data_IF_614981210995
#
_entry.id   IF_614981210995
#
_cell.length_a   1.000
_cell.length_b   1.000
_cell.length_c   1.000
_cell.angle_alpha   90.00
_cell.angle_beta   90.00
_cell.angle_gamma   90.00
#
_symmetry.space_group_name_H-M   'P 1'
#
loop_
_entity.id
_entity.type
_entity.pdbx_description
1 polymer ?
#
# COMPACT_ATOMS: atom_id res chain seq x y z
N UNK A 1 -7.95 -1.31 -14.60
CA UNK A 1 -7.70 -2.32 -14.43
C UNK A 1 -7.95 -2.81 -12.85
N UNK A 2 -8.59 -3.62 -12.19
CA UNK A 2 -8.58 -4.01 -11.02
C UNK A 2 -8.31 -5.20 -10.97
N UNK A 3 -7.69 -5.69 -9.94
CA UNK A 3 -7.09 -6.79 -9.67
C UNK A 3 -8.29 -7.81 -9.56
N UNK A 4 -8.14 -9.14 -9.98
CA UNK A 4 -8.74 -10.26 -10.41
C UNK A 4 -9.56 -10.19 -8.68
N UNK A 5 -10.95 -10.25 -8.96
CA UNK A 5 -11.55 -10.57 -7.31
C UNK A 5 -12.78 -11.38 -7.37
N UNK A 6 -11.99 -12.24 -8.53
CA UNK A 6 -12.88 -13.58 -9.01
C UNK A 6 -12.13 -14.67 -8.70
N UNK A 7 -12.01 -14.93 -7.87
CA UNK A 7 -11.00 -15.93 -7.01
C UNK A 7 -11.50 -16.94 -6.17
N UNK A 8 -11.69 -18.21 -6.05
CA UNK A 8 -12.40 -19.32 -4.95
C UNK A 8 -11.21 -19.11 -3.48
N UNK A 9 -10.70 -18.59 -3.03
CA UNK A 9 -10.33 -18.12 -2.10
C UNK A 9 -10.81 -16.97 -1.06
N UNK A 10 -10.84 -17.97 -0.26
CA UNK A 10 -11.78 -17.10 1.36
C UNK A 10 -11.43 -15.79 1.57
N UNK A 11 -12.58 -15.00 1.75
CA UNK A 11 -11.76 -13.68 1.72
C UNK A 11 -12.00 -12.98 3.64
N UNK A 12 -11.11 -12.31 3.57
CA UNK A 12 -11.17 -12.28 5.13
C UNK A 12 -12.45 -11.27 5.42
N UNK A 13 -13.09 -10.74 6.32
CA UNK A 13 -13.61 -10.02 7.35
C UNK A 13 -13.02 -8.58 6.58
N UNK A 14 -13.67 -7.36 6.75
CA UNK A 14 -13.31 -6.07 6.94
C UNK A 14 -12.93 -5.65 8.13
N UNK A 15 -12.17 -5.81 8.68
CA UNK A 15 -11.90 -5.26 10.25
C UNK A 15 -11.55 -4.06 10.03
N UNK A 16 -11.22 -3.50 9.36
CA UNK A 16 -10.76 -1.74 9.16
C UNK A 16 -11.32 -1.33 9.20
N UNK A 17 -13.17 -1.26 8.56
CA UNK A 17 -14.28 -0.76 8.74
C UNK A 17 -14.46 0.82 7.99
N UNK A 18 -13.12 1.55 7.48
CA UNK A 18 -12.72 2.84 7.16
C UNK A 18 -12.14 3.18 7.89
N UNK A 19 -12.13 2.71 9.27
CA UNK A 19 -11.35 3.69 10.58
C UNK A 19 -9.54 3.81 10.21
N UNK A 20 -9.61 4.74 9.17
CA UNK A 20 -8.02 5.09 8.77
C UNK A 20 -7.20 5.85 9.67
N UNK A 21 -7.46 5.76 11.00
CA UNK A 21 -6.72 6.41 12.07
C UNK A 21 -6.23 5.55 12.99
N UNK A 22 -4.64 6.14 13.66
CA UNK A 22 -3.72 5.16 13.99
C UNK A 22 -3.37 5.94 15.12
N UNK A 23 -2.62 5.63 15.85
CA UNK A 23 -2.56 6.12 17.34
C UNK A 23 -0.51 6.11 16.98
N UNK A 24 -0.38 4.43 16.75
CA UNK A 24 1.06 4.47 16.90
C UNK A 24 1.77 3.92 15.30
N UNK A 25 3.20 3.83 15.19
CA UNK A 25 3.26 3.13 13.86
C UNK A 25 3.18 2.03 13.88
N UNK A 26 3.03 0.77 13.07
CA UNK A 26 2.68 -0.67 13.13
C UNK A 26 1.43 -0.61 13.11
N UNK A 27 0.32 -0.17 13.28
CA UNK A 27 -0.70 -0.53 13.76
C UNK A 27 -1.94 -0.96 12.92
N UNK A 28 -1.73 -0.07 12.08
CA UNK A 28 -2.89 -0.62 10.61
C UNK A 28 -1.85 -0.56 9.59
N UNK A 29 -1.85 -1.04 8.67
CA UNK A 29 -0.92 -1.55 7.01
C UNK A 29 -2.07 -1.15 6.45
N UNK A 30 -2.38 -0.56 5.54
CA UNK A 30 -3.04 -0.43 4.07
C UNK A 30 -2.35 -0.62 2.76
N UNK A 31 -2.65 -1.75 1.93
CA UNK A 31 -1.58 -2.24 0.61
C UNK A 31 -2.78 -2.12 -0.27
N UNK A 32 -2.30 -1.79 -1.44
CA UNK A 32 -2.69 -2.08 -3.01
C UNK A 32 -1.87 -2.21 -4.11
N UNK A 33 -2.41 -2.84 -5.20
CA UNK A 33 -1.28 -2.76 -6.29
C UNK A 33 -1.70 -1.87 -7.70
N UNK A 34 -1.00 -1.44 -8.33
CA UNK A 34 -0.96 -0.22 -9.56
C UNK A 34 -0.54 -1.01 -10.84
N UNK A 35 -1.05 -1.13 -12.30
CA UNK A 35 -0.15 -1.45 -13.23
C UNK A 35 -0.03 0.22 -13.84
N UNK A 36 1.00 -0.23 -14.58
CA UNK A 36 2.19 0.66 -14.82
C UNK A 36 2.78 0.03 -16.17
N UNK A 37 2.14 0.90 -17.53
CA UNK A 37 2.16 0.64 -18.43
C UNK A 37 3.75 0.93 -19.12
N UNK A 38 3.94 0.09 -19.93
CA UNK A 38 5.79 0.59 -20.48
C UNK A 38 5.42 0.09 -22.08
N UNK A 39 6.57 0.58 -22.28
CA UNK A 39 7.17 -0.61 -24.34
C UNK A 39 7.42 -1.42 -24.11
N UNK A 40 7.87 -2.10 -23.21
CA UNK A 40 8.24 -3.23 -22.77
C UNK A 40 6.99 -4.56 -22.12
N UNK A 41 5.48 -3.47 -21.41
CA UNK A 41 4.33 -4.20 -21.10
C UNK A 41 4.79 -3.70 -20.16
N UNK A 42 3.59 -4.66 -18.95
CA UNK A 42 3.14 -4.11 -17.70
C UNK A 42 4.49 -4.37 -16.83
N UNK A 43 4.17 -2.87 -15.71
CA UNK A 43 4.99 -3.22 -14.72
C UNK A 43 3.95 -3.38 -13.71
N UNK A 44 3.84 -4.15 -12.40
CA UNK A 44 3.25 -4.04 -11.24
C UNK A 44 3.84 -3.52 -9.98
N UNK A 45 3.27 -2.31 -9.45
CA UNK A 45 3.70 -2.08 -8.25
C UNK A 45 2.91 -2.33 -7.17
N UNK A 46 3.29 -2.43 -6.04
CA UNK A 46 2.79 -2.86 -4.90
C UNK A 46 3.40 -1.96 -4.25
N UNK A 47 2.34 -1.31 -2.84
CA UNK A 47 2.89 -0.54 -1.89
C UNK A 47 2.04 -0.91 -0.53
N UNK A 48 2.85 -0.97 0.33
CA UNK A 48 2.12 -0.95 1.89
C UNK A 48 2.37 0.38 2.54
N UNK A 49 1.58 1.03 3.22
CA UNK A 49 1.63 2.29 3.94
C UNK A 49 1.22 2.03 5.15
N UNK A 50 1.84 2.83 5.81
CA UNK A 50 1.34 2.32 7.60
C UNK A 50 0.78 4.11 7.61
N UNK A 51 -0.78 3.63 8.08
CA UNK A 51 -1.90 4.49 8.62
C UNK A 51 -1.36 5.75 9.55
N UNK A 52 -0.51 5.21 10.36
CA UNK A 52 -0.65 5.90 11.51
C UNK A 52 0.38 7.32 10.85
N UNK A 53 1.27 7.66 10.00
CA UNK A 53 2.31 8.72 9.47
C UNK A 53 2.34 9.04 7.88
N UNK A 54 1.68 7.75 7.39
CA UNK A 54 1.10 7.50 5.90
C UNK A 54 2.25 7.26 4.99
N UNK A 55 3.68 7.18 5.32
CA UNK A 55 4.60 6.22 5.43
C UNK A 55 4.28 5.73 4.01
N UNK A 56 5.07 4.96 2.85
CA UNK A 56 5.03 3.71 2.33
C UNK A 56 6.43 3.00 2.86
N UNK A 57 5.99 2.26 3.62
CA UNK A 57 6.63 1.49 4.53
C UNK A 57 7.34 0.06 3.52
N UNK A 58 6.60 -0.51 2.68
CA UNK A 58 6.78 -1.57 1.54
C UNK A 58 6.55 -1.42 0.68
N UNK A 59 7.59 -1.53 -0.55
CA UNK A 59 7.04 -1.40 -2.04
C UNK A 59 7.72 -2.84 -2.69
N UNK A 60 7.34 -3.33 -3.60
CA UNK A 60 7.94 -3.82 -5.26
C UNK A 60 7.71 -3.74 -6.44
N UNK A 61 7.92 -3.69 -7.39
CA UNK A 61 8.15 -3.73 -8.49
C UNK A 61 8.33 -5.45 -9.37
N UNK A 62 7.19 -5.70 -9.79
CA UNK A 62 7.59 -7.10 -10.53
C UNK A 62 6.90 -6.91 -12.57
N UNK A 63 7.48 -7.96 -12.91
CA UNK A 63 6.76 -8.17 -14.37
C UNK A 63 5.74 -9.13 -14.61
N UNK A 64 5.45 -9.84 -13.03
CA UNK A 64 4.42 -10.62 -12.94
C UNK A 64 3.45 -10.15 -11.83
N UNK A 65 1.80 -10.93 -11.54
CA UNK A 65 1.01 -10.54 -10.59
C UNK A 65 1.49 -11.72 -9.98
N UNK A 66 2.05 -12.75 -9.52
CA UNK A 66 1.94 -13.45 -8.74
C UNK A 66 2.34 -12.75 -7.16
N UNK A 67 1.61 -13.53 -5.97
CA UNK A 67 2.29 -13.24 -4.69
C UNK A 67 3.20 -13.02 -4.24
N UNK A 68 4.20 -14.10 -4.99
CA UNK A 68 5.18 -14.03 -4.68
C UNK A 68 6.51 -12.94 -5.18
N UNK A 69 6.29 -12.47 -6.08
CA UNK A 69 6.86 -11.48 -6.97
C UNK A 69 5.89 -10.16 -6.86
N UNK A 70 4.97 -9.61 -6.18
CA UNK A 70 4.64 -8.52 -5.65
C UNK A 70 4.26 -8.42 -4.32
N UNK A 71 3.15 -8.80 -3.27
CA UNK A 71 3.21 -8.14 -2.31
C UNK A 71 3.68 -9.41 -1.45
N UNK A 72 4.55 -9.85 -1.32
CA UNK A 72 5.04 -10.73 -0.24
C UNK A 72 6.71 -10.32 -0.04
N UNK A 73 7.06 -9.46 -1.27
CA UNK A 73 8.34 -8.48 -1.50
C UNK A 73 8.02 -7.47 -0.69
N UNK A 74 6.98 -6.78 -1.01
CA UNK A 74 6.70 -5.71 -0.38
C UNK A 74 6.51 -5.70 0.87
N UNK A 75 6.06 -6.75 1.17
CA UNK A 75 5.47 -7.36 3.21
C UNK A 75 6.61 -7.25 3.64
N UNK A 76 7.98 -7.96 2.80
CA UNK A 76 9.36 -8.38 3.43
C UNK A 76 9.91 -6.75 3.88
N UNK A 77 9.90 -6.33 2.89
CA UNK A 77 10.65 -4.75 3.12
C UNK A 77 9.90 -3.92 3.93
N UNK A 78 8.52 -3.75 3.98
CA UNK A 78 7.70 -3.69 5.20
C UNK A 78 8.15 -3.98 6.70
N UNK A 79 8.49 -5.49 6.78
CA UNK A 79 8.94 -5.82 7.67
C UNK A 79 10.60 -5.26 8.27
N UNK A 80 11.11 -5.01 7.06
CA UNK A 80 12.61 -4.52 7.60
C UNK A 80 12.98 -3.30 8.16
N UNK A 81 11.77 -2.21 7.78
CA UNK A 81 11.60 -0.97 7.71
C UNK A 81 10.56 -0.75 9.01
N UNK A 82 10.15 -1.57 9.80
CA UNK A 82 9.00 -1.27 10.97
C UNK A 82 8.67 -2.32 11.65
N UNK A 83 9.29 -2.80 13.08
CA UNK A 83 9.13 -3.94 13.62
C UNK A 83 7.45 -4.30 13.66
N UNK A 84 7.03 -5.02 13.40
CA UNK A 84 5.85 -5.54 13.71
C UNK A 84 5.42 -5.26 14.91
N UNK A 85 4.27 -5.26 15.29
CA UNK A 85 3.71 -5.25 16.57
C UNK A 85 2.31 -6.12 17.11
N UNK A 86 2.16 -6.62 17.45
CA UNK A 86 1.03 -7.34 18.65
C UNK A 86 -0.44 -6.59 17.75
N UNK A 87 -1.03 -7.20 17.15
CA UNK A 87 -2.22 -6.20 16.66
C UNK A 87 -2.46 -5.87 15.83
N UNK A 88 -1.44 -5.74 14.70
CA UNK A 88 -1.66 -4.99 13.39
C UNK A 88 -2.12 -5.43 12.49
N UNK A 89 -3.12 -4.87 11.88
CA UNK A 89 -4.69 -5.02 10.78
C UNK A 89 -3.69 -4.58 9.28
N UNK A 90 -3.79 -5.79 8.92
CA UNK A 90 -3.27 -5.37 7.28
C UNK A 90 -4.01 -5.44 6.71
N UNK A 91 -5.08 -4.63 5.86
CA UNK A 91 -5.97 -4.25 5.11
C UNK A 91 -5.33 -3.99 3.85
N UNK A 92 -6.33 -4.68 2.92
CA UNK A 92 -6.36 -4.62 1.03
C UNK A 92 -7.40 -4.89 0.66
N UNK A 93 -7.32 -4.89 -0.85
CA UNK A 93 -8.98 -5.07 -1.70
C UNK A 93 -8.54 -6.37 -1.48
N UNK A 94 -9.35 -7.39 -2.32
CA UNK A 94 -9.92 -8.68 -2.64
C UNK A 94 -9.13 -8.97 -3.50
N UNK A 95 -7.77 -8.77 -4.37
CA UNK A 95 -7.04 -9.00 -5.23
C UNK A 95 -6.31 -10.62 -4.93
N UNK A 96 -6.64 -11.82 -5.88
CA UNK A 96 -6.24 -13.08 -5.78
C UNK A 96 -4.53 -13.12 -5.05
N UNK A 97 -3.77 -12.20 -4.92
CA UNK A 97 -2.29 -11.88 -4.65
C UNK A 97 -2.58 -12.04 -3.06
N UNK A 98 -3.65 -10.98 -2.66
CA UNK A 98 -3.66 -10.79 -0.69
C UNK A 98 -4.70 -11.91 -0.18
N UNK A 99 -5.37 -12.91 -1.07
CA UNK A 99 -6.31 -13.45 -0.95
C UNK A 99 -5.53 -15.45 -0.65
N UNK A 100 -4.58 -15.41 -1.85
CA UNK A 100 -3.87 -16.40 -1.83
C UNK A 100 -2.86 -17.58 -0.20
N UNK A 101 -3.20 -18.54 -0.51
CA UNK A 101 -2.91 -19.53 0.85
C UNK A 101 -1.40 -19.11 1.49
N UNK A 102 -0.38 -18.85 0.70
CA UNK A 102 1.07 -18.23 0.44
C UNK A 102 1.24 -17.10 0.96
N UNK A 103 0.50 -16.27 0.82
CA UNK A 103 0.13 -14.33 1.44
C UNK A 103 -0.29 -14.47 3.58
N UNK A 104 -1.64 -15.57 3.00
CA UNK A 104 -2.41 -15.51 4.47
C UNK A 104 -1.75 -16.29 5.28
N UNK A 105 -0.72 -17.53 5.00
CA UNK A 105 -0.22 -18.51 6.02
C UNK A 105 1.32 -17.12 6.59
N UNK A 106 2.03 -16.46 5.52
CA UNK A 106 2.87 -15.48 5.87
C UNK A 106 1.98 -14.49 6.74
N UNK A 107 1.03 -13.78 6.63
CA UNK A 107 0.28 -12.93 7.76
C UNK A 107 -0.06 -13.59 9.56
N UNK A 108 -0.63 -14.74 9.00
CA UNK A 108 -1.28 -15.44 10.08
C UNK A 108 0.05 -16.15 11.25
N UNK A 109 1.44 -16.57 10.76
CA UNK A 109 2.35 -16.63 11.45
C UNK A 109 3.75 -15.66 12.06
N UNK A 110 3.02 -14.37 11.55
CA UNK A 110 3.23 -13.27 12.32
C UNK A 110 2.07 -12.28 13.22
N UNK A 111 1.14 -13.74 13.42
CA UNK A 111 -0.14 -13.11 14.12
C UNK A 111 -0.62 -11.10 13.68
N UNK A 112 -0.73 -11.58 12.41
CA UNK A 112 -1.33 -10.07 11.69
C UNK A 112 -2.88 -10.74 10.86
N UNK A 113 -3.65 -9.55 11.44
CA UNK A 113 -4.93 -9.44 11.55
C UNK A 113 -5.03 -9.29 10.35
N UNK A 114 -5.59 -9.85 9.20
CA UNK A 114 -6.07 -9.73 7.93
C UNK A 114 -7.12 -9.04 7.52
N UNK A 115 -7.30 -7.80 6.49
CA UNK A 115 -8.71 -7.47 6.53
C UNK A 115 -9.12 -6.90 5.23
N UNK A 116 -9.81 -7.28 4.79
CA UNK A 116 -10.36 -7.15 3.18
C UNK A 116 -11.24 -6.25 2.56
N UNK A 117 -11.51 -5.26 1.86
CA UNK A 117 -12.47 -4.57 1.27
C UNK A 117 -13.79 -5.32 1.08
N UNK A 118 -14.85 -4.38 1.43
CA UNK A 118 -16.13 -5.35 0.62
C UNK A 118 -15.90 -5.20 -0.83
N UNK A 119 -17.26 -6.35 -1.50
CA UNK A 119 -17.25 -6.23 -3.04
C UNK A 119 -17.28 -4.81 -3.53
N UNK A 120 -16.52 -4.14 -4.45
CA UNK A 120 -17.11 -3.16 -4.82
C UNK A 120 -17.48 -1.75 -4.10
N UNK A 121 -16.50 -1.62 -3.11
CA UNK A 121 -16.37 -0.81 -2.63
C UNK A 121 -15.18 -0.01 -2.23
N UNK A 122 -14.68 1.06 -3.37
CA UNK A 122 -13.59 1.41 -3.31
C UNK A 122 -13.26 2.12 -1.82
N UNK A 123 -14.06 2.70 -1.76
CA UNK A 123 -14.05 4.13 -0.08
C UNK A 123 -13.21 2.43 0.94
N UNK A 124 -13.23 1.12 0.67
CA UNK A 124 -12.44 0.86 1.81
C UNK A 124 -11.08 0.43 2.40
N UNK A 125 -10.53 1.11 0.92
CA UNK A 125 -9.13 1.31 0.83
C UNK A 125 -8.53 2.76 -0.11
N UNK A 126 -9.25 3.47 0.58
CA UNK A 126 -9.01 5.00 0.21
C UNK A 126 -7.89 5.70 0.55
N UNK A 127 -7.00 5.64 1.33
CA UNK A 127 -5.76 5.74 1.60
C UNK A 127 -4.87 4.86 0.69
N UNK A 128 -4.67 3.91 -0.06
CA UNK A 128 -4.04 3.30 -0.99
C UNK A 128 -4.05 4.10 -2.05
N UNK A 129 -5.28 3.76 -2.65
CA UNK A 129 -5.88 4.60 -3.64
C UNK A 129 -5.72 5.99 -3.78
N UNK A 130 -6.00 6.89 -3.00
CA UNK A 130 -5.60 8.28 -2.84
C UNK A 130 -3.81 8.24 -3.20
N UNK A 131 -3.00 7.30 -2.83
CA UNK A 131 -1.69 7.78 -3.04
C UNK A 131 -1.43 7.40 -4.65
N UNK A 132 -2.22 6.28 -4.96
CA UNK A 132 -2.06 5.47 -6.21
C UNK A 132 -2.43 6.77 -7.29
N UNK A 133 -3.89 7.34 -7.28
CA UNK A 133 -4.08 8.47 -7.66
C UNK A 133 -2.84 9.87 -7.97
N UNK A 134 -2.59 10.08 -7.18
CA UNK A 134 -2.00 10.82 -6.68
C UNK A 134 -0.42 10.76 -7.72
N UNK A 135 0.34 9.25 -7.51
CA UNK A 135 1.29 9.02 -8.27
C UNK A 135 0.91 9.03 -9.68
N UNK A 136 0.09 8.35 -10.27
CA UNK A 136 -0.54 8.50 -11.41
C UNK A 136 -1.29 9.87 -12.11
N UNK A 137 -1.07 10.52 -11.50
CA UNK A 137 -1.38 12.20 -12.32
C UNK A 137 -0.29 12.86 -12.06
N UNK A 138 0.59 12.51 -10.64
CA UNK A 138 2.27 13.46 -11.04
C UNK A 138 3.59 12.36 -11.91
N UNK A 139 3.06 11.71 -12.01
CA UNK A 139 4.32 11.02 -12.82
C UNK A 139 4.06 10.01 -13.78
N UNK A 140 2.91 9.01 -13.89
CA UNK A 140 2.54 8.31 -14.66
C UNK A 140 1.86 8.36 -15.93
N UNK A 141 1.07 8.95 -15.55
CA UNK A 141 0.53 10.21 -16.54
C UNK A 141 1.48 11.11 -17.69
N UNK A 142 2.12 11.76 -16.68
CA UNK A 142 3.30 12.63 -17.30
C UNK A 142 4.28 12.03 -17.98
N UNK A 143 4.32 10.61 -18.19
CA UNK A 143 5.64 9.49 -18.95
C UNK A 143 5.22 8.69 -19.77
N UNK A 144 6.03 8.67 -21.18
CA UNK A 144 5.95 7.76 -21.70
C UNK A 144 6.88 6.43 -21.33
N UNK A 145 7.24 5.43 -20.49
CA UNK A 145 7.98 4.64 -20.28
C UNK A 145 8.83 3.95 -21.38
N UNK A 146 9.83 4.04 -21.83
CA UNK A 146 10.44 2.99 -22.74
C UNK A 146 10.72 1.56 -22.58
N UNK A 147 10.88 1.76 -20.88
CA UNK A 147 11.28 0.22 -20.48
C UNK A 147 10.71 0.11 -19.22
N UNK A 148 10.42 -1.11 -17.92
CA UNK A 148 10.36 -1.22 -17.26
C UNK A 148 11.69 -0.78 -15.88
N UNK A 149 12.46 -0.77 -16.25
CA UNK A 149 13.81 -0.35 -15.55
C UNK A 149 13.62 1.13 -15.02
N UNK A 150 13.36 1.91 -16.52
CA UNK A 150 13.17 3.28 -16.68
C UNK A 150 11.95 3.66 -15.67
N UNK A 151 10.60 2.89 -15.73
CA UNK A 151 9.60 3.25 -14.61
C UNK A 151 9.70 3.03 -13.23
N UNK A 152 10.85 1.59 -13.18
CA UNK A 152 10.73 1.53 -11.59
C UNK A 152 11.99 2.89 -11.37
N UNK A 153 12.90 3.18 -11.63
CA UNK A 153 13.59 4.13 -11.48
C UNK A 153 13.09 5.47 -10.94
N UNK A 154 12.59 5.80 -11.96
CA UNK A 154 10.94 7.09 -11.39
C UNK A 154 9.88 7.06 -10.53
N UNK A 155 9.58 5.84 -10.15
CA UNK A 155 9.16 5.33 -9.16
C UNK A 155 9.25 5.84 -7.99
N UNK A 156 10.84 4.97 -8.12
CA UNK A 156 11.52 4.25 -6.89
C UNK A 156 11.76 5.97 -6.36
N UNK A 157 12.43 6.91 -6.77
CA UNK A 157 12.89 8.60 -6.94
C UNK A 157 11.33 9.50 -6.27
N UNK A 158 10.15 9.02 -6.74
CA UNK A 158 8.94 9.71 -6.34
C UNK A 158 9.17 9.01 -4.96
N UNK A 159 8.35 7.95 -4.62
CA UNK A 159 8.38 7.05 -3.40
C UNK A 159 9.20 7.45 -2.45
N UNK A 160 10.46 7.55 -2.73
CA UNK A 160 12.01 7.35 -1.18
C UNK A 160 12.11 9.03 -1.30
N UNK A 161 12.44 9.86 -2.31
CA UNK A 161 13.04 11.10 -2.40
C UNK A 161 11.77 11.99 -2.54
N UNK A 162 10.85 11.90 -2.72
CA UNK A 162 9.62 12.67 -2.65
C UNK A 162 8.86 12.45 -1.50
N UNK A 163 7.56 11.10 -2.00
CA UNK A 163 6.82 11.11 -1.12
C UNK A 163 6.69 11.10 0.87
N UNK A 164 8.00 9.95 0.79
CA UNK A 164 8.09 9.48 2.38
C UNK A 164 8.88 10.71 2.63
N UNK A 165 9.59 12.04 2.10
CA UNK A 165 10.54 12.88 3.10
C UNK A 165 9.55 14.00 2.75
N UNK A 166 8.99 14.56 1.76
CA UNK A 166 8.25 15.91 1.33
C UNK A 166 6.97 15.98 2.10
N UNK A 167 5.89 15.01 1.35
CA UNK A 167 4.71 15.44 1.92
C UNK A 167 4.22 14.91 3.11
N UNK A 168 5.02 13.82 3.79
CA UNK A 168 5.05 13.02 4.87
C UNK A 168 4.77 14.92 6.18
N UNK A 169 6.48 15.31 6.13
CA UNK A 169 6.69 16.49 6.51
C UNK A 169 5.25 17.19 6.67
N UNK A 170 4.56 17.80 5.29
CA UNK A 170 3.53 19.17 5.38
C UNK A 170 2.08 18.11 6.41
N UNK A 171 1.83 16.98 6.21
CA UNK A 171 0.53 16.42 6.70
C UNK A 171 1.01 16.40 8.20
N UNK A 172 1.95 16.04 8.50
CA UNK A 172 2.73 16.29 10.23
C UNK A 172 2.81 17.60 10.83
N UNK A 173 3.05 18.42 10.37
CA UNK A 173 3.20 19.95 10.68
C UNK A 173 1.69 20.75 10.79
N UNK A 174 0.71 19.91 10.04
CA UNK A 174 -0.76 20.64 10.23
C UNK A 174 -1.68 19.27 11.30
N UNK A 175 -1.12 18.57 11.80
CA UNK A 175 -1.52 17.51 12.87
C UNK A 175 -0.85 17.92 14.12
N UNK A 176 0.55 18.39 14.49
CA UNK A 176 0.99 19.21 15.54
C UNK A 176 0.72 20.56 15.58
N UNK A 177 0.21 21.50 14.50
CA UNK A 177 -0.05 23.02 14.71
C UNK A 177 -1.33 22.61 15.35
N UNK A 178 -2.55 21.59 15.14
CA UNK A 178 -3.96 21.87 15.57
C UNK A 178 -3.64 21.65 17.53
N UNK A 179 -2.72 20.93 17.54
CA UNK A 179 -2.53 20.83 19.06
C UNK A 179 -2.11 22.02 20.26
N UNK A 180 -1.86 22.88 19.59
CA UNK A 180 -1.50 24.47 20.21
C UNK A 180 -2.69 25.32 20.50
N UNK A 181 -3.17 25.28 19.60
CA UNK A 181 -4.55 26.46 19.75
C UNK A 181 -5.75 26.12 20.58
N UNK A 182 -5.82 25.00 21.44
CA UNK A 182 -7.18 24.76 22.46
C UNK A 182 -7.03 25.17 23.47
N UNK A 183 -5.50 25.48 24.06
CA UNK A 183 -5.39 25.98 25.81
C UNK A 183 -4.89 27.68 25.92
N UNK A 184 -5.95 28.47 25.46
CA UNK A 184 -6.51 29.88 26.21
C UNK A 184 -8.22 29.79 26.59
#
# INVERSE_FOLDING_TARGET
MTSDSKHLYPVSENVLNRDFTAERISQKWVSDLAYIQTKEGWLYLTVIIDLFDRKVVGWSFSSAMTAQETVIPAWRMACRNRPIQNELIFHSDRGVQYACKAFRRLLKSNLITQSMSRKGNCWDNAVAESFFKTLKVKRVYQMTYASRNEAKMDLFRYIEGWYNTRRIRSANKNRFGRSIVSKN
#
